data_IF_260400367409
#
_entry.id   IF_260400367409
#
_cell.length_a   1.000
_cell.length_b   1.000
_cell.length_c   1.000
_cell.angle_alpha   90.00
_cell.angle_beta   90.00
_cell.angle_gamma   90.00
#
_symmetry.space_group_name_H-M   'P 1'
#
loop_
_entity.id
_entity.type
_entity.pdbx_description
1 polymer ?
#
# COMPACT_ATOMS: atom_id res chain seq x y z
N UNK A 1 11.59 -15.27 11.37
CA UNK A 1 10.81 -13.98 11.91
C UNK A 1 10.87 -13.25 10.48
N UNK A 2 10.21 -12.20 10.21
CA UNK A 2 9.54 -11.98 8.84
C UNK A 2 10.58 -10.93 9.02
N UNK A 3 11.29 -10.31 7.91
CA UNK A 3 12.39 -9.63 7.64
C UNK A 3 11.81 -8.23 6.12
N UNK A 4 11.43 -7.04 6.85
CA UNK A 4 10.46 -6.36 5.94
C UNK A 4 11.69 -5.64 5.70
N UNK A 5 11.43 -4.98 4.28
CA UNK A 5 12.31 -3.76 3.54
C UNK A 5 11.95 -2.41 4.40
N UNK A 6 13.16 -1.68 4.73
CA UNK A 6 12.66 0.21 5.19
C UNK A 6 13.82 0.71 4.70
N UNK A 7 13.71 1.94 4.88
CA UNK A 7 14.34 3.07 4.04
C UNK A 7 14.41 4.30 5.86
N UNK A 8 15.82 4.57 5.40
CA UNK A 8 15.78 5.69 6.87
C UNK A 8 15.04 6.94 6.56
N UNK A 9 14.09 7.43 7.39
CA UNK A 9 13.00 8.31 7.48
C UNK A 9 13.96 9.39 7.36
N UNK A 10 14.96 10.12 7.73
CA UNK A 10 15.39 11.29 6.89
C UNK A 10 15.92 11.38 5.47
N UNK A 11 16.08 10.05 4.75
CA UNK A 11 16.11 10.17 3.39
C UNK A 11 14.79 10.60 2.65
N UNK A 12 14.35 10.19 3.00
CA UNK A 12 12.67 10.66 2.71
C UNK A 12 12.09 11.79 2.89
N UNK A 13 12.30 12.82 4.40
CA UNK A 13 12.38 14.23 3.73
C UNK A 13 12.49 15.14 2.96
N UNK A 14 13.22 15.10 1.55
CA UNK A 14 13.64 16.32 0.48
C UNK A 14 11.91 15.64 -0.58
N UNK A 15 11.70 15.05 -0.16
CA UNK A 15 10.52 13.88 -0.94
C UNK A 15 9.27 14.18 -0.51
N UNK A 16 8.93 13.79 0.73
CA UNK A 16 7.63 13.45 1.47
C UNK A 16 7.42 14.47 2.58
N UNK A 17 7.21 15.60 2.35
CA UNK A 17 7.23 16.24 3.12
C UNK A 17 6.08 16.94 3.89
N UNK A 18 5.09 16.49 3.45
CA UNK A 18 3.80 16.53 4.14
C UNK A 18 2.89 15.50 3.90
N UNK A 19 1.91 15.09 5.05
CA UNK A 19 1.07 14.22 4.59
C UNK A 19 0.23 14.31 3.51
N UNK A 20 -0.33 12.67 3.10
CA UNK A 20 -1.20 13.04 1.69
C UNK A 20 0.12 12.15 0.48
N UNK A 21 -0.59 11.88 -0.35
CA UNK A 21 -0.07 11.24 -1.74
C UNK A 21 0.46 12.39 -2.72
N UNK A 22 2.21 11.98 -2.56
CA UNK A 22 3.26 12.85 -3.43
C UNK A 22 2.98 12.25 -5.13
N UNK A 23 2.97 13.23 -5.68
CA UNK A 23 3.30 12.92 -7.47
C UNK A 23 4.21 13.42 -7.69
N UNK A 24 5.15 12.59 -8.65
CA UNK A 24 6.21 12.87 -9.79
C UNK A 24 7.81 12.81 -8.73
N UNK A 25 7.92 12.01 -7.78
CA UNK A 25 8.83 11.50 -6.90
C UNK A 25 9.07 9.86 -7.10
N UNK A 26 8.49 9.33 -7.60
CA UNK A 26 8.09 7.87 -6.97
C UNK A 26 9.87 7.46 -8.38
N UNK A 27 10.25 7.51 -9.26
CA UNK A 27 11.24 7.16 -9.77
C UNK A 27 12.24 7.20 -8.50
N UNK A 28 12.55 8.30 -8.15
CA UNK A 28 13.61 8.90 -7.82
C UNK A 28 13.63 7.95 -6.17
N UNK A 29 12.45 7.97 -5.70
CA UNK A 29 12.13 6.85 -3.86
C UNK A 29 12.52 5.52 -5.00
N UNK A 30 12.63 5.18 -6.07
CA UNK A 30 12.31 3.52 -6.74
C UNK A 30 14.07 3.25 -6.31
N UNK A 31 14.84 4.27 -6.99
CA UNK A 31 16.08 4.67 -6.91
C UNK A 31 16.64 4.53 -5.26
N UNK A 32 16.32 5.21 -4.79
CA UNK A 32 16.71 5.10 -2.84
C UNK A 32 16.08 3.73 -3.02
N UNK A 33 15.20 3.26 -2.50
CA UNK A 33 14.99 2.06 -2.43
C UNK A 33 15.60 1.22 -3.03
N UNK A 34 16.23 0.76 -4.26
CA UNK A 34 17.57 -0.07 -4.67
C UNK A 34 18.73 0.07 -4.01
N UNK A 35 19.10 0.92 -4.04
CA UNK A 35 20.13 1.80 -3.51
C UNK A 35 20.51 1.34 -1.80
N UNK A 36 19.61 2.40 -1.13
CA UNK A 36 19.79 2.29 0.38
C UNK A 36 18.91 1.22 1.39
N UNK A 37 17.64 0.71 1.41
CA UNK A 37 17.51 -0.32 2.05
C UNK A 37 17.75 -1.17 2.35
N UNK A 38 17.23 -1.37 3.84
CA UNK A 38 17.27 -2.41 4.93
C UNK A 38 16.70 -3.43 4.89
N UNK A 39 16.74 -4.59 5.53
CA UNK A 39 16.03 -5.23 6.22
C UNK A 39 15.98 -5.47 7.48
N UNK A 40 14.68 -5.26 8.32
CA UNK A 40 14.52 -5.03 9.31
C UNK A 40 13.43 -6.26 10.03
N UNK A 41 14.11 -6.94 11.44
CA UNK A 41 12.68 -7.92 11.97
C UNK A 41 11.45 -6.80 11.87
N UNK A 42 10.29 -7.25 11.60
CA UNK A 42 9.14 -7.18 11.60
C UNK A 42 8.38 -6.05 12.80
N UNK A 43 8.76 -7.26 13.62
CA UNK A 43 8.53 -6.43 15.36
C UNK A 43 9.34 -5.32 15.98
N UNK A 44 10.25 -4.80 15.31
CA UNK A 44 11.54 -3.88 15.53
C UNK A 44 10.95 -2.76 14.70
N UNK A 45 10.96 -2.69 13.14
CA UNK A 45 10.23 -1.75 12.45
C UNK A 45 9.20 -1.12 12.53
N UNK A 46 7.85 -1.98 13.25
CA UNK A 46 6.41 -1.54 13.83
C UNK A 46 6.81 -0.61 14.74
N UNK A 47 8.19 -0.45 15.87
CA UNK A 47 7.93 0.88 17.13
C UNK A 47 9.22 1.52 16.47
N UNK A 48 10.04 1.59 15.53
CA UNK A 48 11.36 2.27 15.34
C UNK A 48 10.50 3.55 14.52
N UNK A 49 10.08 5.08 14.72
CA UNK A 49 9.66 6.15 13.45
C UNK A 49 11.10 6.62 12.89
N UNK A 50 12.63 6.19 13.09
CA UNK A 50 13.80 6.60 12.37
C UNK A 50 14.08 5.65 11.24
N UNK A 51 13.17 4.35 11.13
CA UNK A 51 12.98 3.56 9.45
C UNK A 51 11.58 4.12 9.22
N UNK A 52 11.12 4.00 8.27
CA UNK A 52 9.76 3.25 7.19
C UNK A 52 9.84 2.50 6.50
N UNK A 53 8.77 1.70 6.68
CA UNK A 53 7.98 0.20 6.09
C UNK A 53 7.91 0.87 4.53
N UNK A 54 8.67 0.02 3.63
CA UNK A 54 7.38 0.10 2.43
C UNK A 54 6.66 -1.00 2.29
N UNK A 55 5.46 -0.46 2.14
CA UNK A 55 4.04 -0.38 1.62
C UNK A 55 3.92 -0.71 -0.15
N UNK A 56 3.17 -1.63 -0.92
CA UNK A 56 2.77 -1.41 -1.66
C UNK A 56 1.23 -1.38 -1.94
N UNK A 57 0.66 -0.20 -1.94
CA UNK A 57 -0.84 0.12 -2.37
C UNK A 57 -1.44 0.02 -3.60
N UNK A 58 -2.07 -1.01 -3.95
CA UNK A 58 -2.88 -1.35 -5.18
C UNK A 58 -4.28 -1.00 -5.14
N UNK A 59 -4.75 -0.20 -5.78
CA UNK A 59 -6.46 0.29 -6.08
C UNK A 59 -6.53 -0.26 -7.31
N UNK A 60 -7.32 -1.17 -7.30
CA UNK A 60 -7.76 -1.74 -8.61
C UNK A 60 -9.19 -1.75 -9.03
N UNK A 61 -9.63 -1.30 -10.38
CA UNK A 61 -10.65 -0.71 -10.61
C UNK A 61 -11.21 -1.46 -11.96
N UNK A 62 -12.44 -0.90 -12.42
CA UNK A 62 -13.49 -1.61 -13.40
C UNK A 62 -13.99 -0.82 -14.24
N UNK A 63 -13.63 0.20 -14.52
CA UNK A 63 -14.18 1.64 -14.99
C UNK A 63 -14.82 2.75 -14.47
N UNK A 64 -15.58 2.95 -14.21
CA UNK A 64 -16.57 3.83 -13.08
C UNK A 64 -16.81 3.72 -11.42
N UNK A 65 -16.32 1.98 -11.45
CA UNK A 65 -16.29 1.58 -10.00
C UNK A 65 -14.15 1.13 -9.45
N UNK A 66 -14.33 1.13 -8.34
CA UNK A 66 -13.23 0.18 -6.97
C UNK A 66 -13.51 -0.37 -6.56
N UNK A 67 -12.20 -1.62 -6.64
CA UNK A 67 -12.82 -2.42 -5.49
C UNK A 67 -12.45 -2.14 -4.12
N UNK A 68 -13.42 -1.87 -3.26
CA UNK A 68 -13.17 -1.85 -1.96
C UNK A 68 -13.22 -2.87 -1.00
N UNK A 69 -12.31 -2.75 -0.08
CA UNK A 69 -12.62 -4.02 1.06
C UNK A 69 -12.78 -3.37 2.62
N UNK A 70 -12.96 -4.65 3.11
CA UNK A 70 -13.86 -4.33 4.72
C UNK A 70 -12.76 -4.98 5.44
N UNK A 71 -12.12 -4.42 6.60
CA UNK A 71 -11.20 -5.16 7.51
C UNK A 71 -12.20 -6.28 8.45
N UNK A 72 -12.61 -7.45 8.74
CA UNK A 72 -13.18 -7.70 9.88
C UNK A 72 -12.28 -8.12 11.07
N UNK A 73 -13.62 -8.27 12.39
CA UNK A 73 -12.97 -8.82 13.37
C UNK A 73 -12.16 -9.75 13.58
N UNK A 74 -11.79 -10.37 13.02
CA UNK A 74 -10.64 -11.66 13.20
C UNK A 74 -9.83 -11.06 12.87
N UNK A 75 -8.83 -10.09 11.71
CA UNK A 75 -8.08 -9.91 11.77
C UNK A 75 -7.07 -9.32 12.56
N UNK A 76 -5.59 -9.08 12.30
CA UNK A 76 -4.30 -8.99 13.20
C UNK A 76 -4.32 -7.54 13.60
N UNK A 77 -4.63 -6.64 12.51
CA UNK A 77 -4.85 -5.32 12.77
C UNK A 77 -5.69 -4.55 13.87
N UNK A 78 -6.06 -4.75 14.74
CA UNK A 78 -7.64 -4.12 15.72
C UNK A 78 -7.79 -2.78 15.54
N UNK A 79 -6.47 -2.25 15.11
CA UNK A 79 -6.77 -0.46 15.10
C UNK A 79 -7.81 0.30 13.74
N UNK A 80 -8.01 -0.91 12.45
CA UNK A 80 -8.36 -0.70 11.46
C UNK A 80 -9.66 -1.83 11.18
N UNK A 81 -10.12 -2.29 12.28
CA UNK A 81 -11.22 -3.07 12.23
C UNK A 81 -12.51 -2.43 11.67
N UNK A 82 -13.17 -2.44 10.91
CA UNK A 82 -14.52 -2.25 10.47
C UNK A 82 -14.33 -0.89 9.35
N UNK A 83 -12.91 -0.75 8.86
CA UNK A 83 -12.96 0.74 8.40
C UNK A 83 -12.48 0.03 6.99
N UNK A 84 -13.00 0.63 6.16
CA UNK A 84 -13.30 0.57 4.44
C UNK A 84 -11.56 1.28 4.10
N UNK A 85 -11.27 0.13 2.83
CA UNK A 85 -9.80 0.28 2.68
C UNK A 85 -9.36 0.05 0.57
N UNK A 86 -9.69 1.25 0.03
CA UNK A 86 -9.28 1.34 -1.48
C UNK A 86 -7.63 0.20 -1.88
N UNK A 87 -6.75 -0.08 -0.79
CA UNK A 87 -5.23 -0.55 -1.35
C UNK A 87 -5.77 -2.14 -1.23
N UNK A 88 -5.38 -2.85 -1.71
CA UNK A 88 -4.77 -4.35 -1.32
C UNK A 88 -3.04 -4.32 -1.45
N UNK A 89 -2.23 -5.43 -0.98
CA UNK A 89 -0.98 -5.15 -0.75
C UNK A 89 -0.31 -4.74 0.52
N UNK A 90 0.61 -4.94 0.64
CA UNK A 90 1.36 -5.37 1.91
C UNK A 90 3.13 -4.80 1.70
N UNK A 91 4.30 -5.43 2.84
CA UNK A 91 5.30 -5.40 3.03
C UNK A 91 5.89 -5.78 1.98
N UNK A 92 7.25 -5.23 1.23
CA UNK A 92 8.25 -5.95 1.07
C UNK A 92 9.30 -6.86 1.74
N UNK A 93 9.45 -7.99 1.65
CA UNK A 93 9.92 -8.75 2.30
C UNK A 93 11.53 -9.36 2.19
N UNK A 94 12.46 -9.58 2.75
CA UNK A 94 13.70 -10.13 2.29
C UNK A 94 14.02 -11.29 1.15
N UNK A 95 12.59 -12.14 0.97
CA UNK A 95 11.94 -12.90 0.29
C UNK A 95 12.20 -12.42 -0.91
N UNK A 96 11.84 -11.59 -1.24
CA UNK A 96 11.20 -10.53 -2.56
C UNK A 96 12.90 -10.65 -3.24
N UNK A 97 14.17 -10.39 -2.57
CA UNK A 97 15.75 -9.99 -3.06
C UNK A 97 15.85 -11.49 -3.35
N UNK A 98 15.95 -11.35 -4.78
CA UNK A 98 16.88 -12.13 -4.97
C UNK A 98 17.83 -11.65 -5.82
N UNK A 99 18.73 -10.93 -5.73
CA UNK A 99 20.21 -10.29 -5.69
C UNK A 99 19.95 -9.66 -7.39
N UNK A 100 18.63 -9.22 -8.10
CA UNK A 100 18.43 -9.41 -9.44
C UNK A 100 17.95 -7.51 -9.33
N UNK A 101 18.91 -5.98 -9.46
CA UNK A 101 18.96 -4.94 -9.21
C UNK A 101 17.20 -4.57 -9.72
N UNK A 102 16.70 -3.56 -8.91
CA UNK A 102 15.28 -2.86 -9.87
C UNK A 102 14.07 -4.03 -9.59
N UNK A 103 14.32 -5.10 -9.25
CA UNK A 103 13.17 -6.01 -9.27
C UNK A 103 12.22 -6.77 -8.01
N UNK A 104 13.08 -5.92 -6.70
CA UNK A 104 12.74 -6.44 -5.34
C UNK A 104 11.39 -6.11 -5.29
N UNK A 105 11.22 -4.79 -5.82
CA UNK A 105 10.20 -3.88 -5.62
C UNK A 105 8.74 -4.26 -6.41
N UNK A 106 9.46 -4.62 -7.17
CA UNK A 106 7.93 -5.36 -8.26
C UNK A 106 7.60 -6.64 -7.64
N UNK A 107 8.67 -7.61 -7.44
CA UNK A 107 8.45 -8.90 -7.21
C UNK A 107 7.71 -8.99 -5.34
N UNK A 108 7.84 -8.14 -4.74
CA UNK A 108 7.11 -8.17 -3.42
C UNK A 108 6.03 -7.31 -3.83
N UNK A 109 5.06 -6.34 -4.60
CA UNK A 109 4.08 -5.91 -5.09
C UNK A 109 3.60 -7.26 -5.68
N UNK A 110 4.16 -8.25 -6.63
CA UNK A 110 3.02 -9.15 -7.19
C UNK A 110 2.87 -10.52 -6.25
N UNK A 111 3.68 -10.55 -5.32
CA UNK A 111 3.82 -11.48 -3.88
C UNK A 111 2.02 -11.51 -3.57
N UNK A 112 2.19 -9.46 -3.00
CA UNK A 112 1.63 -9.21 -2.14
C UNK A 112 0.00 -8.90 -2.69
N UNK A 113 -0.13 -8.64 -3.78
CA UNK A 113 -1.25 -8.72 -4.34
C UNK A 113 -2.16 -9.82 -4.97
N UNK A 114 -1.05 -11.23 -5.06
CA UNK A 114 -1.81 -12.23 -5.13
C UNK A 114 -1.94 -13.18 -3.99
N UNK A 115 -1.64 -13.04 -2.94
CA UNK A 115 -1.68 -13.38 -1.54
C UNK A 115 -3.28 -12.79 -1.31
N UNK A 116 -3.42 -11.57 -1.68
CA UNK A 116 -4.72 -11.27 -0.70
C UNK A 116 -6.17 -10.81 -1.69
N UNK A 117 -5.44 -11.24 -2.82
CA UNK A 117 -6.74 -10.69 -4.12
C UNK A 117 -6.73 -12.15 -5.24
N UNK A 118 -7.73 -12.30 -6.12
CA UNK A 118 -7.58 -12.74 -7.39
C UNK A 118 -7.97 -11.81 -8.08
N UNK A 119 -7.34 -11.41 -9.42
CA UNK A 119 -8.31 -10.64 -9.97
C UNK A 119 -7.59 -10.64 -11.55
N UNK A 120 -7.99 -10.31 -12.83
CA UNK A 120 -7.66 -10.10 -14.14
C UNK A 120 -7.23 -9.04 -14.84
N UNK A 121 -5.78 -9.02 -15.03
CA UNK A 121 -5.84 -7.80 -14.95
C UNK A 121 -6.20 -7.40 -16.67
N UNK A 122 -7.00 -5.94 -16.62
CA UNK A 122 -7.13 -5.26 -17.91
C UNK A 122 -6.47 -4.16 -18.19
N UNK A 123 -5.33 -3.62 -18.07
CA UNK A 123 -4.33 -2.51 -17.88
C UNK A 123 -3.08 -3.03 -17.07
N UNK A 124 -1.91 -2.04 -18.08
CA UNK A 124 -0.96 -1.41 -16.95
C UNK A 124 -0.93 -0.90 -15.56
N UNK A 125 -0.10 -1.57 -14.82
CA UNK A 125 0.00 -0.93 -13.54
C UNK A 125 0.34 0.38 -13.53
N UNK A 126 -0.26 1.24 -12.68
CA UNK A 126 -0.17 2.82 -13.44
C UNK A 126 -0.05 3.49 -11.86
N UNK A 127 1.59 4.30 -11.23
CA UNK A 127 1.72 4.72 -10.01
C UNK A 127 0.98 5.95 -10.02
N UNK A 128 0.63 6.30 -8.80
CA UNK A 128 -0.46 7.38 -8.70
C UNK A 128 0.49 8.19 -7.84
N UNK A 129 1.64 8.06 -6.82
CA UNK A 129 2.23 8.30 -5.99
C UNK A 129 2.86 7.88 -4.95
N UNK A 130 3.61 8.47 -4.01
CA UNK A 130 3.96 8.16 -2.91
C UNK A 130 3.33 8.61 -1.34
N UNK A 131 2.92 7.88 -0.57
CA UNK A 131 1.63 8.09 0.65
C UNK A 131 2.48 8.26 2.22
N UNK A 132 2.49 9.03 2.43
CA UNK A 132 3.47 9.47 3.80
C UNK A 132 2.21 10.18 4.79
N UNK A 133 2.35 9.84 5.94
CA UNK A 133 1.17 9.88 7.12
C UNK A 133 1.52 9.92 8.23
N UNK A 134 1.94 11.26 8.71
CA UNK A 134 2.35 11.04 10.11
C UNK A 134 1.28 11.40 11.15
N UNK A 135 -0.16 11.20 11.14
CA UNK A 135 -1.30 11.62 11.89
C UNK A 135 -1.69 10.23 12.20
N UNK A 136 -1.28 9.29 12.11
CA UNK A 136 -1.17 7.84 12.82
C UNK A 136 -0.25 7.39 13.33
N UNK A 137 -0.25 6.39 14.75
CA UNK A 137 1.16 5.65 14.55
C UNK A 137 1.75 4.84 13.77
N UNK A 138 0.63 4.02 12.83
CA UNK A 138 0.88 2.91 11.60
C UNK A 138 1.42 4.04 10.56
N UNK A 139 1.01 5.29 10.56
CA UNK A 139 1.17 6.09 9.11
C UNK A 139 3.06 6.44 9.84
N UNK A 140 3.22 6.56 10.92
CA UNK A 140 4.67 7.24 11.10
C UNK A 140 5.86 6.02 11.09
N UNK A 141 5.36 4.82 10.88
CA UNK A 141 6.58 3.69 10.36
C UNK A 141 6.17 3.01 9.03
N UNK A 142 5.74 3.82 8.46
CA UNK A 142 5.21 3.36 6.74
C UNK A 142 5.33 4.54 6.18
N UNK A 143 5.41 3.90 5.11
CA UNK A 143 5.13 4.71 3.47
C UNK A 143 5.20 3.78 2.22
N UNK A 144 3.59 4.37 1.60
CA UNK A 144 3.23 4.19 0.86
C UNK A 144 3.66 3.86 -1.05
N UNK A 145 3.88 2.91 -1.38
CA UNK A 145 4.13 3.12 -3.07
C UNK A 145 2.56 2.68 -3.70
N UNK A 146 1.79 3.71 -3.85
CA UNK A 146 0.55 3.74 -4.53
C UNK A 146 0.33 3.67 -5.66
N UNK A 147 -0.24 2.46 -6.17
CA UNK A 147 -0.50 2.04 -8.06
C UNK A 147 -2.05 2.46 -8.02
N UNK A 148 -2.53 2.40 -9.43
CA UNK A 148 -3.99 1.61 -9.79
C UNK A 148 -3.25 0.88 -10.99
N UNK A 149 -4.84 -0.31 -10.52
CA UNK A 149 -4.70 -1.06 -11.84
C UNK A 149 -6.00 -1.67 -12.03
N UNK A 150 -5.88 -1.72 -13.98
CA UNK A 150 -7.62 -1.68 -14.34
C UNK A 150 -7.76 -3.24 -14.38
N UNK A 151 -8.84 -4.31 -13.88
CA UNK A 151 -9.13 -5.37 -14.05
C UNK A 151 -10.26 -5.28 -14.70
N UNK A 152 -10.69 -6.81 -15.04
CA UNK A 152 -12.21 -7.22 -15.12
C UNK A 152 -13.32 -7.54 -14.31
N UNK A 153 -12.62 -8.18 -12.95
CA UNK A 153 -13.10 -8.58 -11.91
C UNK A 153 -11.88 -9.05 -10.75
N UNK A 154 -12.06 -8.59 -9.68
CA UNK A 154 -11.82 -8.83 -8.30
C UNK A 154 -12.39 -9.84 -7.26
N UNK A 155 -12.08 -10.47 -6.49
CA UNK A 155 -12.12 -11.07 -5.24
C UNK A 155 -11.05 -11.12 -4.27
N UNK A 156 -11.55 -11.15 -2.89
CA UNK A 156 -10.64 -11.48 -1.92
C UNK A 156 -10.46 -13.15 -1.39
N UNK A 157 -9.03 -13.43 -1.46
CA UNK A 157 -8.36 -14.77 -0.65
C UNK A 157 -8.61 -14.77 0.96
N UNK A 158 -8.42 -13.85 1.51
CA UNK A 158 -8.55 -14.10 2.75
C UNK A 158 -9.80 -14.04 3.40
N UNK A 159 -10.59 -14.39 3.14
CA UNK A 159 -12.48 -14.41 3.35
C UNK A 159 -12.68 -14.29 4.94
N UNK A 160 -11.71 -14.58 5.44
CA UNK A 160 -11.98 -14.78 7.06
C UNK A 160 -11.36 -13.55 7.79
N UNK A 161 -10.81 -12.65 6.84
CA UNK A 161 -9.98 -11.36 7.53
C UNK A 161 -10.96 -10.44 6.36
N UNK A 162 -11.08 -10.43 5.56
CA UNK A 162 -11.51 -9.45 4.46
C UNK A 162 -12.42 -9.76 3.87
N UNK A 163 -13.80 -8.94 3.86
CA UNK A 163 -14.93 -8.49 2.51
C UNK A 163 -14.34 -7.82 1.43
N UNK A 164 -15.06 -8.42 0.45
CA UNK A 164 -14.42 -7.08 -0.85
C UNK A 164 -15.41 -7.12 -1.47
N UNK A 165 -15.77 -5.98 -1.88
CA UNK A 165 -16.69 -5.43 -3.10
C UNK A 165 -16.51 -4.04 -3.70
N UNK A 166 -17.41 -3.76 -4.80
CA UNK A 166 -17.44 -2.77 -5.97
C UNK A 166 -18.03 -2.03 -5.27
N UNK A 167 -17.60 -0.95 -5.44
CA UNK A 167 -17.99 0.90 -5.43
C UNK A 167 -18.01 1.45 -6.55
N UNK A 168 -19.42 2.18 -6.80
CA UNK A 168 -18.73 3.51 -7.91
C UNK A 168 -17.92 4.79 -7.09
N UNK A 169 -16.85 5.02 -8.14
CA UNK A 169 -16.39 6.01 -7.70
C UNK A 169 -17.07 7.25 -7.23
N UNK A 170 -18.23 7.36 -7.79
CA UNK A 170 -19.13 8.61 -7.17
C UNK A 170 -19.65 8.42 -5.62
N UNK A 171 -19.56 7.34 -5.60
CA UNK A 171 -20.10 7.05 -3.90
C UNK A 171 -18.89 7.27 -3.04
N UNK A 172 -17.79 7.16 -3.31
CA UNK A 172 -16.63 7.65 -2.49
C UNK A 172 -16.68 8.85 -1.61
N UNK A 173 -16.70 9.93 -2.09
CA UNK A 173 -16.98 11.15 -1.37
C UNK A 173 -18.04 10.91 -0.26
N UNK A 174 -19.05 10.42 -0.28
CA UNK A 174 -20.07 10.21 0.47
C UNK A 174 -19.21 9.30 1.74
N UNK A 175 -18.82 8.56 1.76
CA UNK A 175 -18.64 7.55 2.78
C UNK A 175 -16.94 7.42 3.25
N UNK A 176 -16.08 9.07 2.31
CA UNK A 176 -14.88 9.13 2.91
C UNK A 176 -14.29 8.61 4.56
N UNK A 177 -15.15 9.59 5.52
CA UNK A 177 -14.80 9.15 7.03
C UNK A 177 -14.97 8.00 7.39
N UNK A 178 -15.91 6.69 6.71
CA UNK A 178 -15.26 5.47 7.10
C UNK A 178 -14.40 4.69 6.53
N UNK A 179 -13.42 5.40 5.36
CA UNK A 179 -12.29 4.67 4.69
C UNK A 179 -10.77 5.44 5.60
N UNK A 180 -10.21 4.61 5.85
CA UNK A 180 -8.02 4.20 6.38
C UNK A 180 -7.57 5.58 5.39
N UNK A 181 -7.03 6.44 6.53
CA UNK A 181 -6.34 7.69 5.90
C UNK A 181 -6.02 7.55 4.42
N UNK A 182 -4.82 6.70 4.01
CA UNK A 182 -4.61 6.65 2.59
C UNK A 182 -5.58 6.40 1.78
N UNK A 183 -6.45 5.63 2.56
CA UNK A 183 -7.72 5.60 0.82
C UNK A 183 -8.16 7.14 0.60
N UNK A 184 -8.41 7.57 1.79
CA UNK A 184 -8.60 9.17 1.67
C UNK A 184 -7.87 10.14 0.93
N UNK A 185 -6.59 9.48 1.00
CA UNK A 185 -5.78 10.68 -0.04
C UNK A 185 -5.40 9.98 -1.57
N UNK A 186 -5.92 8.76 -1.81
CA UNK A 186 -6.18 7.84 -2.94
C UNK A 186 -6.69 8.54 -3.61
N UNK A 187 -8.41 8.56 -3.06
CA UNK A 187 -9.41 9.01 -4.01
C UNK A 187 -9.39 10.72 -4.35
N UNK A 188 -8.42 11.54 -3.73
CA UNK A 188 -8.69 12.69 -4.56
C UNK A 188 -7.43 12.73 -5.76
N UNK A 189 -7.30 11.45 -6.37
CA UNK A 189 -6.44 11.26 -7.39
C UNK A 189 -7.44 10.25 -8.45
N UNK A 190 -8.21 9.36 -8.19
CA UNK A 190 -8.99 8.28 -8.34
C UNK A 190 -9.95 8.92 -9.69
#
# INVERSE_FOLDING_TARGET
MEMILVLPSERLAPYLRKDGLTCGCEQELYALVEKEHLFLPRPVAEVDPTYRQVVCYITLCRGDEVFCTRRLAKGTEQRLHGRLSLGLGGHINDSDDRGVPGEIFRRGLERELHEEAEFTPAGELIPLGVIKDDSTEVGLVHMGFSFKLEVTDASIRETEKLEGFWMKKSELPALREQFETWSQFVMDVL
#
